data_IF_412914686468
#
_entry.id   IF_412914686468
#
_cell.length_a   1.000
_cell.length_b   1.000
_cell.length_c   1.000
_cell.angle_alpha   90.00
_cell.angle_beta   90.00
_cell.angle_gamma   90.00
#
_symmetry.space_group_name_H-M   'P 1'
#
loop_
_entity.id
_entity.type
_entity.pdbx_description
1 polymer ?
#
# COMPACT_ATOMS: atom_id res chain seq x y z
N UNK A 1 5.65 7.80 -3.60
CA UNK A 1 4.75 6.54 -4.26
C UNK A 1 5.36 5.58 -5.10
N UNK A 2 5.38 4.26 -4.12
CA UNK A 2 5.68 3.28 -4.17
C UNK A 2 4.93 2.00 -4.93
N UNK A 3 5.64 0.60 -5.67
CA UNK A 3 4.54 0.39 -6.32
C UNK A 3 4.92 -1.37 -6.15
N UNK A 4 4.17 -2.28 -6.09
CA UNK A 4 4.09 -3.68 -5.64
C UNK A 4 3.22 -4.34 -6.03
N UNK A 5 3.67 -5.67 -6.88
CA UNK A 5 2.81 -6.75 -7.50
C UNK A 5 2.38 -7.33 -6.31
N UNK A 6 1.35 -8.08 -6.62
CA UNK A 6 0.45 -9.14 -5.60
C UNK A 6 0.54 -10.34 -6.58
N UNK A 7 0.75 -11.19 -5.66
CA UNK A 7 0.87 -13.06 -6.63
C UNK A 7 -0.80 -13.52 -5.84
N UNK A 8 -1.27 -13.86 -6.35
CA UNK A 8 -2.23 -14.94 -6.26
C UNK A 8 -3.72 -14.42 -5.84
N UNK A 9 -4.06 -12.64 -6.56
CA UNK A 9 -5.08 -11.87 -6.71
C UNK A 9 -6.18 -12.21 -7.65
N UNK A 10 -6.60 -13.17 -7.43
CA UNK A 10 -7.86 -13.59 -8.05
C UNK A 10 -9.05 -13.18 -8.03
N UNK A 11 -9.90 -12.87 -7.16
CA UNK A 11 -10.67 -12.11 -6.68
C UNK A 11 -10.86 -10.53 -6.40
N UNK A 12 -11.20 -10.12 -7.74
CA UNK A 12 -11.74 -8.59 -7.32
C UNK A 12 -12.32 -7.82 -5.85
N UNK A 13 -12.87 -8.49 -5.32
CA UNK A 13 -13.86 -8.10 -4.11
C UNK A 13 -12.87 -8.02 -2.80
N UNK A 14 -11.93 -9.38 -2.92
CA UNK A 14 -10.86 -9.66 -2.00
C UNK A 14 -9.80 -8.37 -2.08
N UNK A 15 -9.52 -8.24 -3.40
CA UNK A 15 -8.51 -6.68 -4.22
C UNK A 15 -9.49 -5.47 -3.20
N UNK A 16 -10.62 -5.08 -3.24
CA UNK A 16 -10.94 -4.04 -3.06
C UNK A 16 -10.95 -3.52 -1.30
N UNK A 17 -11.09 -5.05 -0.49
CA UNK A 17 -10.85 -5.38 0.85
C UNK A 17 -9.25 -4.97 0.93
N UNK A 18 -9.03 -5.56 0.65
CA UNK A 18 -7.33 -5.03 0.62
C UNK A 18 -7.25 -3.47 0.39
N UNK A 19 -7.52 -3.01 -0.50
CA UNK A 19 -7.40 -1.39 -0.72
C UNK A 19 -8.01 -1.04 0.07
N UNK A 20 -9.15 -1.07 0.86
CA UNK A 20 -10.09 -0.48 1.53
C UNK A 20 -8.98 -0.18 3.16
N UNK A 21 -8.73 -1.70 3.14
CA UNK A 21 -8.05 -1.70 4.70
C UNK A 21 -6.93 -1.24 4.81
N UNK A 22 -5.92 -1.31 3.74
CA UNK A 22 -4.34 -0.01 3.81
C UNK A 22 -4.43 1.05 3.56
N UNK A 23 -6.20 1.74 2.70
CA UNK A 23 -6.05 3.07 3.18
C UNK A 23 -6.89 3.55 4.59
N UNK A 24 -7.03 2.48 5.40
CA UNK A 24 -7.42 3.05 6.69
C UNK A 24 -6.12 2.91 7.83
N UNK A 25 -4.58 2.46 6.93
CA UNK A 25 -3.23 2.43 7.45
C UNK A 25 -3.18 3.99 7.96
N UNK A 26 -2.53 4.60 9.13
CA UNK A 26 -1.99 5.99 9.24
C UNK A 26 -0.65 5.97 8.49
N UNK A 27 0.21 5.31 8.09
CA UNK A 27 1.40 4.76 7.66
C UNK A 27 1.10 4.89 6.10
N UNK A 28 -0.22 4.88 5.75
CA UNK A 28 -0.15 4.79 4.41
C UNK A 28 -0.66 5.81 4.47
N UNK A 29 -0.51 6.80 2.76
CA UNK A 29 -1.48 7.59 1.96
C UNK A 29 -1.81 6.96 0.29
N UNK A 30 -2.68 7.31 -0.06
CA UNK A 30 -3.11 7.40 -1.28
C UNK A 30 -2.60 6.44 -1.76
N UNK A 31 -3.40 4.94 -1.10
CA UNK A 31 -3.57 3.56 -1.78
C UNK A 31 -3.84 3.18 -3.12
N UNK A 32 -3.75 2.41 -3.47
CA UNK A 32 -4.52 2.31 -5.33
C UNK A 32 -4.02 0.35 -5.75
N UNK A 33 -5.43 -0.04 -5.63
CA UNK A 33 -5.04 -1.30 -6.17
C UNK A 33 -5.66 -1.41 -7.85
N UNK A 34 -4.63 -2.20 -8.58
CA UNK A 34 -4.93 -2.15 -10.03
C UNK A 34 -4.90 -3.49 -9.96
N UNK A 35 -6.48 -4.17 -9.95
CA UNK A 35 -6.75 -5.86 -10.21
C UNK A 35 -6.14 -6.15 -11.39
N UNK A 36 -6.59 -5.54 -12.62
CA UNK A 36 -6.07 -6.01 -13.95
C UNK A 36 -4.58 -6.27 -13.75
N UNK A 37 -3.92 -5.61 -13.32
CA UNK A 37 -2.20 -5.87 -13.24
C UNK A 37 -2.04 -6.59 -11.77
N UNK A 38 -2.79 -6.85 -11.35
CA UNK A 38 -2.65 -6.93 -9.53
C UNK A 38 -1.30 -6.05 -9.21
N UNK A 39 -1.51 -4.82 -9.22
CA UNK A 39 -0.52 -3.91 -8.68
C UNK A 39 -1.12 -3.14 -7.70
N UNK A 40 -0.73 -2.79 -6.50
CA UNK A 40 -0.86 -1.93 -5.67
C UNK A 40 0.29 -0.76 -5.63
N UNK A 41 -0.21 0.46 -5.37
CA UNK A 41 0.53 1.70 -5.08
C UNK A 41 0.12 2.35 -4.64
N UNK A 42 0.82 2.83 -3.48
CA UNK A 42 0.67 3.64 -2.20
C UNK A 42 1.76 4.81 -1.84
N UNK A 43 1.64 5.27 -1.22
CA UNK A 43 2.84 6.61 -1.15
C UNK A 43 2.71 6.06 1.01
N UNK A 44 4.02 6.02 1.28
CA UNK A 44 4.03 6.10 2.80
C UNK A 44 4.41 6.72 3.47
N UNK A 45 4.01 7.58 4.41
CA UNK A 45 3.97 8.35 5.62
C UNK A 45 4.82 8.13 6.36
N UNK A 46 5.86 6.98 6.51
CA UNK A 46 7.55 6.83 7.09
C UNK A 46 8.06 7.89 7.22
N UNK A 47 8.08 9.26 8.02
CA UNK A 47 8.15 10.20 8.62
C UNK A 47 9.87 9.50 9.88
N UNK A 48 9.92 7.97 9.51
CA UNK A 48 11.30 7.57 10.28
C UNK A 48 12.05 7.95 9.51
N UNK A 49 12.64 8.93 9.53
CA UNK A 49 14.20 9.56 9.18
C UNK A 49 14.83 8.56 10.76
N UNK A 50 14.80 7.32 10.23
CA UNK A 50 16.15 6.85 10.99
C UNK A 50 17.25 7.45 11.57
N UNK A 51 17.75 8.63 10.64
CA UNK A 51 19.07 10.01 11.14
C UNK A 51 18.56 10.41 12.06
N UNK A 52 16.93 10.64 12.75
CA UNK A 52 17.12 11.28 13.89
C UNK A 52 17.14 10.67 14.98
N UNK A 53 17.19 9.00 14.97
CA UNK A 53 17.28 8.48 16.67
C UNK A 53 18.40 8.05 17.33
N UNK A 54 19.32 8.32 16.23
CA UNK A 54 21.13 8.24 16.74
C UNK A 54 21.44 9.54 16.79
N UNK A 55 21.40 10.48 17.65
CA UNK A 55 22.14 11.39 18.10
C UNK A 55 21.81 11.33 19.52
#
# INVERSE_FOLDING_TARGET
MQKVKLENLDCANCAAKIENSLNNMDELSNVKLNFSTSTLSFEQNSDNDLLDIIE
#
